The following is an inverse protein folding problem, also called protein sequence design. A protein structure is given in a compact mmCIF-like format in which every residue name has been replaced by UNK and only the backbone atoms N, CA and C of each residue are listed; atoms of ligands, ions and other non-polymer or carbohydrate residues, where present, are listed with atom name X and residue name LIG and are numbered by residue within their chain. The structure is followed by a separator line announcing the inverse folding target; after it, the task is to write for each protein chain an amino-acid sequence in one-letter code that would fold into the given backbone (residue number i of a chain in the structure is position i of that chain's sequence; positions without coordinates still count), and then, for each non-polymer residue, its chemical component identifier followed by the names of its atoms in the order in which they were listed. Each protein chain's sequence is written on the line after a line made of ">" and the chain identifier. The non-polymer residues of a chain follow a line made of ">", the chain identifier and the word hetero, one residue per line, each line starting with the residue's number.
data_IF_923250396346
#
_entry.id   IF_923250396346
#
_cell.length_a   1.000
_cell.length_b   1.000
_cell.length_c   1.000
_cell.angle_alpha   90.00
_cell.angle_beta   90.00
_cell.angle_gamma   90.00
#
_symmetry.space_group_name_H-M   'P 1'
#
loop_
_entity.id
_entity.type
_entity.pdbx_description
1 polymer ?
#
# COMPACT_ATOMS: atom_id res chain seq x y z
N UNK A 1 -7.17 30.11 21.47
CA UNK A 1 -6.66 28.58 21.21
C UNK A 1 -7.69 27.71 21.79
N UNK A 2 -8.74 27.53 20.71
CA UNK A 2 -9.78 26.51 20.77
C UNK A 2 -9.12 25.33 20.77
N UNK A 3 -9.07 24.23 21.76
CA UNK A 3 -9.71 23.02 21.74
C UNK A 3 -10.40 22.48 20.70
N UNK A 4 -9.92 22.35 19.21
CA UNK A 4 -10.32 21.27 18.38
C UNK A 4 -10.82 19.95 18.80
N UNK A 5 -12.10 19.90 19.19
CA UNK A 5 -12.51 18.69 19.34
C UNK A 5 -11.82 17.29 19.03
N UNK A 6 -11.20 16.83 18.95
CA UNK A 6 -10.33 15.49 18.49
C UNK A 6 -11.27 15.15 17.40
N UNK A 7 -10.94 14.72 15.99
CA UNK A 7 -11.75 14.51 14.85
C UNK A 7 -11.78 13.32 14.81
N UNK A 8 -12.38 12.39 15.26
CA UNK A 8 -12.69 10.56 15.88
C UNK A 8 -11.83 10.14 14.86
N UNK A 9 -11.48 10.93 13.39
CA UNK A 9 -10.74 10.32 11.81
C UNK A 9 -9.22 10.76 12.29
N UNK A 10 -9.12 11.78 13.08
CA UNK A 10 -7.79 11.91 12.68
C UNK A 10 -7.53 11.76 14.04
N UNK A 11 -7.03 11.31 15.12
CA UNK A 11 -6.85 11.34 16.80
C UNK A 11 -5.84 12.00 17.33
N UNK A 12 -4.59 12.02 16.11
CA UNK A 12 -3.09 12.49 16.89
C UNK A 12 -3.52 14.51 16.52
N UNK A 13 -4.81 14.80 15.59
CA UNK A 13 -4.76 16.17 15.43
C UNK A 13 -3.77 16.92 14.12
N UNK A 14 -4.39 17.82 14.07
CA UNK A 14 -3.42 18.05 12.58
C UNK A 14 -1.81 18.26 12.39
N UNK A 15 -1.59 19.07 13.15
CA UNK A 15 0.00 19.04 13.14
C UNK A 15 0.77 17.92 13.49
N UNK A 16 0.61 17.40 14.08
CA UNK A 16 1.22 15.54 14.13
C UNK A 16 0.77 15.18 12.55
N UNK A 17 -0.67 15.14 11.99
CA UNK A 17 -0.30 14.29 10.86
C UNK A 17 0.30 15.26 9.92
N UNK A 18 0.52 16.64 10.06
CA UNK A 18 1.46 17.03 9.23
C UNK A 18 3.00 16.94 8.94
N UNK A 19 3.32 16.59 10.27
CA UNK A 19 4.72 16.23 10.60
C UNK A 19 4.92 14.91 10.37
N UNK A 20 3.54 14.49 10.82
CA UNK A 20 4.18 12.90 9.89
C UNK A 20 4.09 12.08 8.54
N UNK A 21 3.10 13.59 7.68
CA UNK A 21 3.24 13.08 6.64
C UNK A 21 4.44 13.85 5.64
N UNK A 22 5.16 14.86 6.12
CA UNK A 22 6.85 15.06 6.22
C UNK A 22 7.93 13.84 6.48
N UNK A 23 7.40 13.57 7.11
CA UNK A 23 8.48 12.42 7.75
C UNK A 23 8.77 11.01 7.04
N UNK A 24 7.22 10.98 6.36
CA UNK A 24 7.34 9.44 5.33
C UNK A 24 7.64 10.07 4.44
N UNK A 25 7.75 11.37 3.84
CA UNK A 25 8.30 12.05 2.36
C UNK A 25 9.33 11.87 2.37
N UNK A 26 10.09 12.37 3.83
CA UNK A 26 11.60 12.29 3.83
C UNK A 26 12.43 11.06 3.71
N UNK A 27 11.43 9.87 4.61
CA UNK A 27 12.00 8.80 4.15
C UNK A 27 12.00 8.18 2.82
N UNK A 28 10.99 8.53 2.43
CA UNK A 28 11.13 8.17 0.98
C UNK A 28 11.83 8.27 -0.24
N UNK A 29 12.26 9.89 0.12
CA UNK A 29 13.20 10.59 -1.03
C UNK A 29 14.57 9.82 -0.55
N UNK A 30 14.77 9.82 0.38
CA UNK A 30 16.12 9.69 1.31
C UNK A 30 16.88 7.99 0.73
N UNK A 31 15.66 7.11 1.26
CA UNK A 31 15.97 6.01 0.51
C UNK A 31 16.09 5.74 -0.69
N UNK A 32 15.61 6.66 -1.76
CA UNK A 32 16.47 6.50 -3.21
C UNK A 32 17.60 6.91 -3.14
N UNK A 33 18.17 7.76 -2.42
CA UNK A 33 19.97 8.45 -2.22
C UNK A 33 20.96 6.83 -1.63
N UNK A 34 19.91 5.76 -1.32
CA UNK A 34 20.67 4.55 -0.72
C UNK A 34 21.20 4.75 0.52
N UNK A 35 20.57 5.64 1.38
CA UNK A 35 20.62 6.02 2.53
C UNK A 35 20.49 5.44 3.70
N UNK A 36 21.63 4.90 4.67
CA UNK A 36 20.54 4.20 5.74
C UNK A 36 19.54 4.57 6.38
N UNK A 37 18.65 3.63 6.56
CA UNK A 37 17.40 4.40 7.39
C UNK A 37 17.56 4.67 8.84
N UNK A 38 18.83 4.58 9.53
CA UNK A 38 19.13 5.31 10.75
C UNK A 38 19.17 6.41 10.30
N UNK A 39 20.20 6.74 9.27
CA UNK A 39 20.44 8.23 9.19
C UNK A 39 19.63 9.19 8.79
N UNK A 40 18.82 8.28 8.14
CA UNK A 40 17.73 9.05 7.97
C UNK A 40 16.62 9.42 8.66
N UNK A 41 16.16 8.41 9.84
CA UNK A 41 15.58 8.86 11.18
C UNK A 41 16.67 9.90 11.67
N UNK A 42 17.23 9.56 12.56
CA UNK A 42 17.97 10.70 13.03
C UNK A 42 18.00 11.82 12.38
N UNK A 43 18.04 11.89 11.23
CA UNK A 43 17.76 13.60 10.56
C UNK A 43 16.65 13.92 10.13
N UNK A 44 15.69 12.99 10.15
CA UNK A 44 14.25 13.72 10.10
C UNK A 44 13.89 14.09 11.73
N UNK A 45 14.32 13.70 12.90
CA UNK A 45 14.31 13.92 14.59
C UNK A 45 14.42 15.20 14.35
N UNK A 46 16.05 15.43 13.69
CA UNK A 46 16.21 17.27 13.93
C UNK A 46 15.41 18.20 13.37
N UNK A 47 14.86 17.75 12.01
CA UNK A 47 14.03 18.24 11.06
C UNK A 47 12.45 18.77 11.76
N UNK A 48 12.54 17.54 12.40
CA UNK A 48 11.01 17.70 13.22
C UNK A 48 10.14 18.81 14.34
N UNK A 49 9.21 19.20 14.09
CA UNK A 49 8.51 20.09 14.65
C UNK A 49 8.69 19.62 16.06
N UNK A 50 9.98 20.16 17.08
CA UNK A 50 9.68 19.90 18.39
C UNK A 50 8.51 20.15 19.58
N UNK A 51 7.04 20.21 18.90
CA UNK A 51 6.07 20.70 19.33
C UNK A 51 5.35 19.58 19.35
N UNK A 52 5.67 18.63 18.69
CA UNK A 52 4.60 17.24 17.74
C UNK A 52 5.32 16.07 18.89
N UNK A 53 4.99 14.97 19.00
CA UNK A 53 5.25 13.90 19.92
C UNK A 53 6.11 13.09 18.70
N UNK A 54 6.25 12.91 17.74
CA UNK A 54 6.89 12.83 16.61
C UNK A 54 8.69 12.48 16.71
N UNK A 55 9.10 13.64 17.03
CA UNK A 55 10.64 12.87 17.43
C UNK A 55 10.56 12.09 18.28
N UNK A 56 10.22 12.15 19.36
CA UNK A 56 9.76 10.95 20.56
C UNK A 56 9.35 9.79 20.16
N UNK A 57 8.66 9.54 19.04
CA UNK A 57 8.35 8.16 18.36
C UNK A 57 9.65 7.85 17.56
N UNK A 58 10.39 9.00 16.75
CA UNK A 58 11.20 8.44 16.19
C UNK A 58 12.57 7.85 16.82
N UNK A 59 12.98 8.63 17.85
CA UNK A 59 13.81 8.08 18.75
C UNK A 59 13.44 6.28 19.29
N UNK A 60 12.26 6.04 19.56
CA UNK A 60 12.12 4.67 19.92
C UNK A 60 11.83 4.09 18.17
N UNK A 61 11.41 4.48 17.67
CA UNK A 61 12.39 3.82 16.31
C UNK A 61 13.44 3.31 15.97
N UNK A 62 14.32 4.27 16.20
CA UNK A 62 15.77 4.44 16.18
C UNK A 62 16.33 3.25 17.03
N UNK A 63 16.16 3.30 18.16
CA UNK A 63 16.09 1.81 19.11
C UNK A 63 15.95 0.72 18.60
N UNK A 64 14.65 0.67 18.29
CA UNK A 64 13.90 -0.39 18.06
C UNK A 64 14.77 -1.40 16.62
N UNK A 65 14.68 -0.33 15.62
CA UNK A 65 15.25 -0.53 14.19
C UNK A 65 16.87 -1.22 14.63
N UNK A 66 17.94 -0.65 15.33
CA UNK A 66 18.77 -0.88 16.27
C UNK A 66 18.88 -2.32 16.63
N UNK A 67 18.10 -3.24 17.32
CA UNK A 67 17.38 -4.18 18.16
C UNK A 67 17.30 -5.37 17.03
N UNK A 68 16.20 -5.10 16.20
CA UNK A 68 15.03 -5.83 15.58
C UNK A 68 15.60 -5.66 13.99
N UNK A 69 16.00 -4.86 13.49
CA UNK A 69 16.34 -4.00 11.73
C UNK A 69 15.18 -4.18 11.35
N UNK A 70 14.27 -3.85 11.94
CA UNK A 70 13.21 -3.78 11.22
C UNK A 70 12.22 -2.39 11.65
N UNK A 71 11.43 -1.76 10.84
CA UNK A 71 10.57 -0.71 11.58
C UNK A 71 9.11 -1.18 12.13
N UNK A 72 8.46 -1.95 11.44
CA UNK A 72 7.11 -2.51 11.69
C UNK A 72 6.92 -3.15 12.85
N UNK A 73 7.65 -3.70 13.39
CA UNK A 73 8.10 -4.33 14.78
C UNK A 73 8.03 -3.21 15.96
N UNK A 74 8.74 -1.64 15.70
CA UNK A 74 8.63 -0.68 16.33
C UNK A 74 7.35 0.08 16.43
N UNK A 75 6.81 0.44 14.72
CA UNK A 75 5.26 1.00 14.69
C UNK A 75 4.39 -0.02 15.72
N UNK A 76 4.25 -1.41 15.99
CA UNK A 76 3.49 -2.02 16.00
C UNK A 76 3.21 -1.87 17.98
N UNK A 77 4.47 -1.14 18.32
CA UNK A 77 4.85 -0.62 19.73
C UNK A 77 4.28 0.16 20.10
N UNK A 78 3.90 1.06 18.95
CA UNK A 78 3.28 2.65 19.29
C UNK A 78 1.99 2.66 18.92
N UNK A 79 0.97 2.02 18.71
CA UNK A 79 -0.47 2.18 18.16
C UNK A 79 -1.49 3.67 19.12
N UNK A 80 -0.73 4.43 19.69
CA UNK A 80 -1.52 5.44 19.48
C UNK A 80 -0.57 7.08 19.10
N UNK A 81 0.29 6.04 18.16
CA UNK A 81 1.04 7.05 17.02
C UNK A 81 0.70 6.64 15.78
N UNK A 82 1.12 5.45 15.42
CA UNK A 82 0.73 4.46 14.33
C UNK A 82 -0.11 4.45 14.25
N UNK A 83 -1.14 3.98 13.13
CA UNK A 83 -2.07 2.96 13.33
C UNK A 83 -1.81 1.48 12.81
N UNK A 84 -2.95 0.89 13.32
CA UNK A 84 -2.44 -0.67 12.71
C UNK A 84 -2.48 -0.77 11.10
N UNK A 85 -3.05 0.29 10.46
CA UNK A 85 -3.04 0.06 8.93
C UNK A 85 -1.62 0.36 8.58
N UNK A 86 -1.27 1.45 9.12
CA UNK A 86 0.04 2.21 8.39
C UNK A 86 1.30 1.22 8.95
N UNK A 87 1.23 0.53 10.30
CA UNK A 87 2.34 -0.99 10.55
C UNK A 87 1.76 -1.72 9.84
N UNK A 88 1.15 -2.19 8.92
CA UNK A 88 0.44 -3.10 8.15
C UNK A 88 1.09 -2.90 6.70
N UNK A 89 0.87 -1.46 6.27
CA UNK A 89 1.73 -1.43 5.16
C UNK A 89 3.54 -1.34 5.68
N UNK A 90 3.67 -0.71 6.20
CA UNK A 90 5.52 -0.99 6.28
C UNK A 90 5.84 -2.98 6.50
N UNK A 91 4.70 -3.62 7.39
CA UNK A 91 5.38 -5.14 7.30
C UNK A 91 4.82 -5.60 6.64
N UNK A 92 4.56 -5.15 5.31
CA UNK A 92 4.38 -6.06 4.17
C UNK A 92 5.53 -5.33 2.88
N UNK A 93 6.18 -3.99 3.06
CA UNK A 93 6.79 -3.47 2.24
C UNK A 93 8.51 -3.94 2.48
N UNK A 94 8.64 -3.98 4.41
CA UNK A 94 9.90 -4.78 4.87
C UNK A 94 9.69 -6.26 4.69
N UNK A 95 9.13 -7.27 3.41
CA UNK A 95 8.95 -8.65 3.33
C UNK A 95 10.32 -8.58 2.32
N UNK A 96 10.72 -8.96 2.14
CA UNK A 96 11.85 -9.66 1.36
C UNK A 96 11.55 -10.59 0.04
N UNK A 97 10.30 -11.21 0.53
CA UNK A 97 9.42 -11.68 -0.56
C UNK A 97 8.26 -11.14 -1.21
N UNK A 98 7.71 -10.26 -0.55
CA UNK A 98 6.76 -9.20 -1.34
C UNK A 98 6.80 -9.19 -2.03
N UNK A 99 5.70 -8.55 -2.88
CA UNK A 99 5.69 -8.32 -4.80
C UNK A 99 5.48 -6.60 -4.44
N UNK A 100 5.42 -5.63 -2.95
CA UNK A 100 5.14 -4.98 -2.38
C UNK A 100 6.41 -3.71 -2.22
N UNK A 101 6.54 -3.01 -2.81
CA UNK A 101 7.98 -1.90 -2.61
C UNK A 101 7.51 -1.16 -1.52
N UNK A 102 8.61 -1.00 -0.87
CA UNK A 102 8.70 -0.66 0.54
C UNK A 102 8.46 1.36 0.16
N UNK A 103 8.94 1.66 -0.79
CA UNK A 103 9.07 2.81 -1.55
C UNK A 103 7.47 3.50 -1.87
N UNK A 104 6.94 2.37 -2.54
CA UNK A 104 5.55 2.70 -2.64
C UNK A 104 4.57 2.68 -1.54
N UNK A 105 4.73 2.29 0.04
CA UNK A 105 4.39 2.00 0.75
C UNK A 105 4.71 3.25 1.91
N UNK A 106 5.27 3.87 1.69
CA UNK A 106 6.02 5.48 2.30
C UNK A 106 5.31 6.54 1.65
N UNK A 107 5.07 6.71 0.07
CA UNK A 107 4.26 7.55 -0.35
C UNK A 107 2.66 6.96 0.29
N UNK A 108 1.95 5.96 -0.22
CA UNK A 108 0.30 5.88 0.44
C UNK A 108 0.65 6.43 1.77
N UNK A 109 1.37 5.97 2.98
CA UNK A 109 1.43 6.25 4.58
C UNK A 109 1.49 7.77 4.26
N UNK A 110 2.19 8.71 3.54
CA UNK A 110 2.59 9.68 3.24
C UNK A 110 1.01 10.88 2.75
N UNK A 111 0.40 10.31 1.71
CA UNK A 111 -0.52 10.95 1.09
C UNK A 111 -2.00 10.21 2.05
N UNK A 112 -1.99 10.03 3.06
CA UNK A 112 -3.08 9.17 4.12
C UNK A 112 -3.28 10.29 5.56
N UNK A 113 -1.95 10.32 5.91
CA UNK A 113 -1.35 11.62 7.10
C UNK A 113 -1.43 12.80 6.20
N UNK A 114 -1.56 13.02 4.84
CA UNK A 114 -2.04 14.44 4.53
C UNK A 114 -3.49 14.33 4.25
N UNK A 115 -3.92 13.11 4.00
CA UNK A 115 -5.52 13.86 4.16
C UNK A 115 -6.60 13.93 5.35
N UNK A 116 -5.76 13.24 6.76
CA UNK A 116 -6.00 13.31 8.08
C UNK A 116 -5.85 14.45 8.21
N UNK A 117 -4.67 15.55 7.89
CA UNK A 117 -4.66 16.61 8.22
C UNK A 117 -5.37 18.16 7.48
N UNK A 118 -6.35 17.63 6.47
CA UNK A 118 -6.85 18.46 6.07
C UNK A 118 -8.22 18.22 6.69
N UNK A 119 -9.64 17.60 5.76
CA UNK A 119 -10.45 17.46 6.34
C UNK A 119 -11.55 16.01 5.90
N UNK A 120 -10.43 15.48 6.63
CA UNK A 120 -10.66 13.46 6.46
C UNK A 120 -11.79 13.39 6.93
N UNK A 121 -12.78 12.70 5.93
CA UNK A 121 -14.27 11.75 6.39
C UNK A 121 -13.85 10.25 6.71
N UNK A 122 -14.55 9.58 7.30
CA UNK A 122 -14.35 8.25 7.50
C UNK A 122 -14.86 7.33 6.33
N UNK A 123 -15.74 7.92 5.12
CA UNK A 123 -15.37 7.18 3.96
C UNK A 123 -14.42 7.20 3.65
N UNK A 124 -13.45 8.70 3.33
CA UNK A 124 -12.99 8.72 2.91
C UNK A 124 -11.35 7.80 2.66
N UNK A 125 -10.74 7.93 4.14
CA UNK A 125 -10.33 7.30 4.77
C UNK A 125 -10.37 5.30 4.30
N UNK A 126 -11.64 5.02 4.89
CA UNK A 126 -11.56 3.68 4.45
C UNK A 126 -11.70 3.15 3.02
N UNK A 127 -12.01 4.06 2.00
CA UNK A 127 -11.87 3.97 0.58
C UNK A 127 -10.34 4.13 0.40
N UNK A 128 -9.83 5.21 0.38
CA UNK A 128 -8.49 5.10 0.50
C UNK A 128 -7.70 3.91 0.64
N UNK A 129 -8.10 3.67 1.93
CA UNK A 129 -6.85 2.43 2.54
C UNK A 129 -7.73 1.15 2.15
N UNK A 130 -9.14 1.01 1.54
CA UNK A 130 -9.42 -0.38 0.54
C UNK A 130 -9.08 -0.32 -0.89
N UNK A 131 -8.69 0.84 -1.43
CA UNK A 131 -8.30 1.12 -2.84
C UNK A 131 -6.37 0.73 -2.80
N UNK A 132 -5.91 1.21 -1.48
CA UNK A 132 -4.60 0.77 -1.20
C UNK A 132 -4.12 -1.03 -1.58
N UNK A 133 -5.28 -1.29 -0.51
CA UNK A 133 -5.32 -3.34 -0.72
C UNK A 133 -5.45 -3.84 -2.15
N UNK A 134 -5.98 -3.14 -3.10
CA UNK A 134 -6.86 -3.65 -3.83
C UNK A 134 -5.71 -3.03 -4.73
N UNK A 135 -5.03 -2.00 -5.43
CA UNK A 135 -4.19 -1.74 -6.35
C UNK A 135 -2.82 -2.59 -6.03
N UNK A 136 -2.65 -2.90 -4.98
CA UNK A 136 -1.47 -3.32 -4.57
C UNK A 136 -1.11 -5.51 -4.39
N UNK A 137 -2.44 -5.53 -4.69
CA UNK A 137 -2.84 -6.98 -4.52
C UNK A 137 -2.32 -7.86 -2.75
N UNK A 138 -2.58 -6.71 -1.95
CA UNK A 138 -2.08 -6.83 -0.62
C UNK A 138 -3.35 -8.18 -0.24
N UNK A 139 -2.86 -8.71 1.13
CA UNK A 139 -4.08 -9.79 1.54
C UNK A 139 -4.98 -9.10 2.29
N UNK A 140 -6.38 -8.67 1.50
CA UNK A 140 -7.49 -8.70 2.50
C UNK A 140 -7.51 -8.81 3.56
N UNK A 141 -7.40 -9.85 4.54
CA UNK A 141 -7.95 -11.02 5.26
C UNK A 141 -6.84 -9.60 6.21
N UNK A 142 -5.77 -9.95 6.48
CA UNK A 142 -4.66 -9.31 7.35
C UNK A 142 -4.98 -7.58 7.11
N UNK A 143 -4.97 -7.04 5.74
CA UNK A 143 -5.53 -5.78 5.27
C UNK A 143 -6.60 -5.11 6.06
N UNK A 144 -7.75 -5.76 6.04
CA UNK A 144 -9.26 -5.33 6.45
C UNK A 144 -9.08 -5.32 7.80
N UNK A 145 -8.40 -6.52 8.56
CA UNK A 145 -8.22 -6.32 9.97
C UNK A 145 -7.01 -5.45 10.60
N UNK A 146 -6.60 -4.63 9.31
CA UNK A 146 -5.72 -3.46 9.95
C UNK A 146 -6.67 -2.19 9.99
N UNK A 147 -7.45 -2.32 9.29
CA UNK A 147 -8.27 -1.22 9.03
C UNK A 147 -9.58 -1.22 9.74
N UNK A 148 -9.84 -2.34 10.60
CA UNK A 148 -11.05 -2.23 11.58
C UNK A 148 -10.16 -1.89 12.61
N UNK A 149 -9.24 -1.95 13.12
CA UNK A 149 -8.23 -1.58 14.02
C UNK A 149 -8.32 -0.39 14.34
N UNK A 150 -8.30 0.56 13.11
CA UNK A 150 -8.25 2.22 13.50
C UNK A 150 -8.91 3.03 14.68
N UNK A 151 -8.40 3.49 15.44
CA UNK A 151 -9.32 4.05 16.90
C UNK A 151 -10.30 5.59 15.59
N UNK A 152 -10.31 5.77 14.49
CA UNK A 152 -11.09 6.73 13.21
C UNK A 152 -12.28 6.20 13.34
N UNK A 153 -12.51 4.86 13.13
CA UNK A 153 -13.73 4.15 12.73
C UNK A 153 -14.48 3.56 13.84
N UNK A 154 -15.84 4.01 14.20
CA UNK A 154 -17.03 4.11 14.79
C UNK A 154 -17.34 2.49 14.93
N UNK A 155 -17.71 1.89 15.81
CA UNK A 155 -18.67 0.51 16.30
C UNK A 155 -19.04 -0.07 14.95
N UNK A 156 -20.38 1.00 14.48
CA UNK A 156 -20.60 -0.08 13.44
C UNK A 156 -20.24 0.06 11.90
N UNK A 157 -18.69 0.74 11.79
CA UNK A 157 -17.79 0.99 10.97
C UNK A 157 -17.03 -0.36 11.07
N UNK A 158 -16.71 -0.63 12.14
CA UNK A 158 -15.65 -1.45 12.21
C UNK A 158 -16.44 -3.24 11.85
N UNK A 159 -17.41 -3.00 12.96
CA UNK A 159 -18.39 -4.18 12.44
C UNK A 159 -18.66 -4.45 10.68
N UNK A 160 -18.86 -3.20 9.80
CA UNK A 160 -18.70 -3.47 8.50
C UNK A 160 -18.06 -4.02 7.88
N UNK A 161 -16.84 -3.55 8.41
CA UNK A 161 -15.76 -3.76 7.81
C UNK A 161 -15.14 -5.45 8.04
N UNK A 162 -15.31 -5.57 9.20
CA UNK A 162 -15.44 -7.52 9.46
C UNK A 162 -16.42 -8.11 8.88
N UNK A 163 -17.37 -7.67 8.36
CA UNK A 163 -18.46 -8.48 7.59
C UNK A 163 -17.83 -8.55 6.19
N UNK A 164 -17.67 -7.16 5.78
CA UNK A 164 -16.73 -6.93 4.58
C UNK A 164 -15.19 -8.22 3.84
N UNK A 165 -14.78 -7.95 5.30
CA UNK A 165 -13.40 -9.25 5.17
C UNK A 165 -13.88 -10.51 4.69
N UNK A 166 -14.96 -10.91 5.28
CA UNK A 166 -15.38 -12.13 4.79
C UNK A 166 -16.08 -12.51 3.53
N UNK A 167 -16.81 -11.31 3.16
CA UNK A 167 -17.63 -11.33 1.75
C UNK A 167 -16.45 -10.91 0.57
N UNK A 168 -15.42 -10.28 0.87
CA UNK A 168 -14.49 -9.93 0.19
C UNK A 168 -14.44 -11.31 -1.14
N UNK A 169 -14.23 -10.44 -2.52
CA UNK A 169 -14.19 -11.92 -3.88
C UNK A 169 -15.66 -12.68 -4.02
N UNK A 170 -16.64 -12.25 -2.93
CA UNK A 170 -17.89 -12.97 -3.46
C UNK A 170 -18.90 -11.70 -3.90
N UNK A 171 -18.98 -10.86 -2.99
CA UNK A 171 -20.00 -9.50 -3.73
C UNK A 171 -18.99 -8.37 -3.98
N UNK A 172 -19.59 -8.01 -5.39
CA UNK A 172 -19.09 -6.69 -5.39
C UNK A 172 -19.18 -5.51 -4.65
N UNK A 173 -18.23 -4.71 -4.70
CA UNK A 173 -17.83 -3.60 -3.20
C UNK A 173 -19.02 -2.20 -3.60
N UNK A 174 -19.86 -2.36 -5.07
CA UNK A 174 -20.36 -1.60 -5.22
C UNK A 174 -21.72 -1.69 -4.71
N UNK A 175 -21.74 -3.23 -4.71
CA UNK A 175 -23.07 -3.56 -4.23
C UNK A 175 -23.19 -2.90 -2.56
N UNK A 176 -22.03 -3.43 -2.21
CA UNK A 176 -21.94 -3.20 -0.19
C UNK A 176 -21.86 -2.04 -0.13
N UNK A 177 -21.36 -0.87 -0.81
CA UNK A 177 -21.70 0.58 -0.55
C UNK A 177 -23.22 0.75 -0.94
N UNK A 178 -23.82 0.26 -1.81
CA UNK A 178 -24.84 0.83 -1.91
C UNK A 178 -26.07 0.32 -0.95
N UNK A 179 -26.08 -1.08 -0.88
CA UNK A 179 -26.47 -1.37 0.26
C UNK A 179 -26.75 -0.41 2.09
N UNK A 180 -25.28 -0.29 2.11
CA UNK A 180 -25.27 0.66 3.30
C UNK A 180 -25.27 2.12 3.44
N UNK A 181 -26.03 2.92 2.08
CA UNK A 181 -25.74 4.03 1.77
C UNK A 181 -27.25 4.47 1.89
N UNK A 182 -27.31 5.88 2.29
CA UNK A 182 -28.45 6.49 2.79
C UNK A 182 -29.26 6.44 1.28
N UNK A 183 -28.94 6.57 0.12
CA UNK A 183 -29.65 6.53 -0.84
C UNK A 183 -30.40 5.28 -1.40
N UNK A 184 -30.10 3.97 -1.17
CA UNK A 184 -30.67 2.70 -0.71
C UNK A 184 -32.40 3.39 0.07
N UNK A 185 -32.00 3.30 1.52
CA UNK A 185 -32.84 3.45 2.13
C UNK A 185 -33.90 4.44 1.97
N UNK A 186 -33.45 5.56 1.31
CA UNK A 186 -34.49 6.70 0.29
C UNK A 186 -35.47 5.86 -0.63
N UNK A 187 -34.73 5.10 -1.54
CA UNK A 187 -35.85 4.42 -2.28
C UNK A 187 -36.43 2.84 -1.83
N UNK A 188 -35.87 2.36 -0.57
CA UNK A 188 -36.57 1.21 -0.27
C UNK A 188 -37.41 2.00 1.23
N UNK A 189 -37.91 2.84 1.43
CA UNK A 189 -38.66 2.93 2.84
C UNK A 189 -39.35 1.80 3.79
N UNK A 190 -39.99 1.18 3.18
CA UNK A 190 -40.35 -0.68 3.51
C UNK A 190 -39.40 -1.47 4.37
N UNK A 191 -37.96 -0.99 3.26
CA UNK A 191 -36.89 -2.14 4.15
C UNK A 191 -36.39 -1.81 5.23
N UNK A 192 -37.09 -2.05 6.63
CA UNK A 192 -36.23 -2.00 7.94
C UNK A 192 -34.83 -2.50 8.11
N UNK A 193 -34.24 -2.58 7.06
CA UNK A 193 -32.73 -3.37 7.17
C UNK A 193 -32.03 -2.67 8.40
N UNK A 194 -31.79 -3.29 9.78
CA UNK A 194 -30.78 -3.62 11.22
C UNK A 194 -29.91 -2.92 10.70
N UNK A 195 -29.36 -2.71 9.60
CA UNK A 195 -27.97 -2.02 9.01
C UNK A 195 -27.95 -0.96 9.14
N UNK A 196 -26.36 -0.34 9.97
CA UNK A 196 -26.09 0.95 10.40
C UNK A 196 -26.04 1.51 8.40
N UNK A 197 -26.32 2.67 8.33
CA UNK A 197 -25.38 3.54 7.52
C UNK A 197 -24.38 4.09 7.47
N UNK A 198 -23.21 3.97 6.50
CA UNK A 198 -22.27 4.57 6.80
C UNK A 198 -21.88 5.25 5.36
N UNK A 199 -22.82 5.26 4.60
CA UNK A 199 -22.60 6.13 3.33
C UNK A 199 -23.50 6.97 3.01
N UNK A 200 -23.00 8.41 2.16
CA UNK A 200 -24.26 8.90 2.08
C UNK A 200 -25.51 8.79 0.88
N UNK A 201 -25.93 9.96 0.71
CA UNK A 201 -26.95 9.81 -0.79
C UNK A 201 -25.49 9.80 -2.02
N UNK A 202 -24.73 10.46 -2.26
CA UNK A 202 -23.48 10.67 -3.33
C UNK A 202 -23.29 9.36 -3.90
N UNK A 203 -22.26 9.12 -2.19
CA UNK A 203 -21.73 7.23 -2.60
C UNK A 203 -22.54 6.42 -3.01
N UNK A 204 -24.09 6.44 -2.28
CA UNK A 204 -24.96 5.67 -2.90
C UNK A 204 -25.41 5.86 -4.79
N UNK A 205 -25.29 6.92 -4.83
CA UNK A 205 -25.72 6.88 -6.90
C UNK A 205 -24.66 6.54 -7.58
N UNK A 206 -23.54 6.82 -6.75
CA UNK A 206 -21.88 6.05 -7.49
C UNK A 206 -22.07 5.16 -7.39
N UNK A 207 -22.26 4.40 -6.43
CA UNK A 207 -22.41 2.66 -6.10
C UNK A 207 -23.18 2.00 -7.22
N UNK A 208 -24.42 2.54 -7.11
CA UNK A 208 -25.28 2.04 -8.20
C UNK A 208 -25.01 1.70 -9.26
N UNK A 209 -24.71 3.16 -10.26
CA UNK A 209 -24.48 3.58 -11.47
C UNK A 209 -22.72 2.48 -11.91
N UNK A 210 -21.88 2.09 -10.89
CA UNK A 210 -20.78 1.60 -11.08
C UNK A 210 -21.18 -0.01 -10.82
N UNK A 211 -22.20 -0.02 -10.69
CA UNK A 211 -22.45 -2.01 -10.39
C UNK A 211 -22.18 -2.80 -11.98
N UNK A 212 -21.55 -3.81 -11.44
CA UNK A 212 -21.08 -4.96 -12.46
C UNK A 212 -20.00 -3.96 -13.71
N UNK A 213 -19.47 -2.96 -13.06
CA UNK A 213 -18.44 -2.19 -14.01
C UNK A 213 -17.18 -2.44 -13.42
N UNK A 214 -15.97 -1.96 -14.50
CA UNK A 214 -14.17 -2.18 -13.49
C UNK A 214 -14.68 -1.20 -12.34
N UNK A 215 -14.64 -1.79 -11.13
CA UNK A 215 -14.17 -1.17 -9.62
C UNK A 215 -13.56 0.20 -9.89
N UNK A 216 -12.67 -0.01 -10.76
CA UNK A 216 -11.28 1.34 -11.03
C UNK A 216 -12.19 2.30 -11.18
N UNK A 217 -13.39 2.66 -11.98
CA UNK A 217 -14.66 3.35 -12.40
C UNK A 217 -14.97 3.95 -11.08
N UNK A 218 -15.56 3.58 -9.93
CA UNK A 218 -16.31 3.35 -8.94
C UNK A 218 -15.03 4.00 -8.07
N UNK A 219 -13.93 4.17 -7.78
CA UNK A 219 -13.12 4.39 -7.16
C UNK A 219 -12.82 5.76 -7.93
N UNK A 220 -12.64 5.99 -9.01
CA UNK A 220 -12.30 7.34 -10.04
C UNK A 220 -13.35 8.37 -9.60
N UNK A 221 -14.49 7.62 -9.50
CA UNK A 221 -15.85 8.93 -8.71
C UNK A 221 -16.20 8.75 -8.28
N UNK A 222 -15.99 8.36 -6.97
CA UNK A 222 -15.50 8.37 -5.66
C UNK A 222 -14.13 9.45 -5.05
N UNK A 223 -13.43 9.40 -5.64
CA UNK A 223 -11.99 10.45 -5.45
C UNK A 223 -12.65 11.78 -5.74
N UNK A 224 -13.92 11.90 -6.83
CA UNK A 224 -13.98 13.54 -7.07
C UNK A 224 -15.25 13.66 -6.22
N UNK A 225 -15.76 13.08 -5.56
CA UNK A 225 -16.74 13.56 -4.68
C UNK A 225 -16.15 13.57 -3.32
N UNK A 226 -15.69 12.19 -2.60
CA UNK A 226 -15.04 12.21 -1.41
C UNK A 226 -13.70 13.05 -1.11
N UNK A 227 -13.03 13.58 -2.49
CA UNK A 227 -11.52 14.47 -2.05
C UNK A 227 -10.63 13.29 -1.38
N UNK A 228 -10.79 12.38 -1.90
CA UNK A 228 -9.48 11.25 -0.95
C UNK A 228 -8.65 10.98 -2.36
N UNK A 229 -6.85 11.15 -1.62
CA UNK A 229 -5.99 11.03 -2.67
C UNK A 229 -6.06 9.63 -3.14
N UNK A 230 -5.64 9.64 -4.55
CA UNK A 230 -5.22 8.61 -5.36
C UNK A 230 -4.00 8.19 -4.91
N UNK A 231 -4.28 6.94 -4.73
CA UNK A 231 -2.92 5.87 -4.63
C UNK A 231 -2.29 6.20 -5.74
N UNK A 232 -0.75 5.85 -4.99
CA UNK A 232 -0.02 5.84 -6.21
C UNK A 232 0.22 4.61 -7.31
N UNK A 233 0.95 4.35 -8.33
CA UNK A 233 0.57 3.77 -9.41
C UNK A 233 1.65 2.67 -8.60
N UNK A 234 2.12 1.78 -8.46
CA UNK A 234 3.48 1.00 -8.64
C UNK A 234 3.93 0.88 -9.41
N UNK A 235 5.49 1.63 -9.79
CA UNK A 235 6.40 1.53 -10.81
C UNK A 235 6.47 0.28 -11.24
N UNK A 236 6.37 0.03 -12.33
CA UNK A 236 6.68 -1.64 -12.77
C UNK A 236 8.01 -1.71 -12.54
N UNK A 237 8.29 -2.47 -11.88
CA UNK A 237 9.84 -2.25 -11.49
C UNK A 237 10.71 -3.11 -13.25
N UNK A 238 11.13 -1.54 -13.87
CA UNK A 238 12.08 -1.95 -14.89
C UNK A 238 13.06 -3.16 -14.93
N UNK A 239 12.58 -4.08 -16.01
CA UNK A 239 13.34 -5.38 -15.59
C UNK A 239 14.88 -5.27 -16.45
N UNK A 240 15.08 -3.82 -15.83
CA UNK A 240 16.41 -3.58 -16.76
C UNK A 240 17.63 -4.34 -15.64
N UNK A 241 17.22 -4.48 -14.35
CA UNK A 241 18.63 -5.48 -13.82
C UNK A 241 18.25 -7.30 -14.57
N UNK A 242 17.54 -7.39 -15.12
CA UNK A 242 17.17 -9.21 -16.15
C UNK A 242 17.76 -8.81 -17.30
N UNK A 243 18.16 -7.14 -17.65
CA UNK A 243 18.40 -7.53 -19.10
C UNK A 243 19.91 -7.34 -19.25
N UNK A 244 20.88 -7.35 -18.06
CA UNK A 244 22.17 -7.69 -18.36
C UNK A 244 22.66 -9.15 -17.91
N UNK A 245 22.11 -10.12 -17.04
CA UNK A 245 21.81 -11.38 -17.66
C UNK A 245 22.01 -12.25 -19.16
N UNK A 246 20.83 -11.49 -19.56
CA UNK A 246 19.68 -12.37 -20.25
C UNK A 246 20.98 -11.46 -21.52
N UNK A 247 21.21 -10.55 -21.76
CA UNK A 247 22.41 -10.12 -22.94
C UNK A 247 23.42 -10.90 -22.83
N UNK A 248 24.19 -11.18 -21.18
CA UNK A 248 25.80 -11.91 -21.18
C UNK A 248 24.88 -13.28 -22.24
N UNK A 249 24.05 -14.23 -21.26
CA UNK A 249 23.54 -14.87 -22.08
C UNK A 249 23.94 -15.35 -23.41
N UNK A 250 23.03 -14.13 -24.26
CA UNK A 250 23.08 -13.73 -25.66
C UNK A 250 24.47 -13.79 -26.40
N UNK A 251 25.08 -12.83 -25.31
CA UNK A 251 26.93 -12.85 -26.22
C UNK A 251 27.20 -14.10 -26.46
N UNK A 252 27.35 -14.65 -25.20
CA UNK A 252 27.57 -16.20 -24.90
C UNK A 252 27.00 -17.11 -26.15
N UNK A 253 26.41 -17.06 -26.09
CA UNK A 253 25.49 -17.84 -27.01
C UNK A 253 25.77 -17.50 -28.92
N UNK A 254 25.97 -15.96 -29.30
CA UNK A 254 26.75 -16.21 -30.41
C UNK A 254 27.63 -15.83 -30.32
N UNK A 255 28.40 -15.74 -29.33
CA UNK A 255 30.15 -16.06 -29.44
C UNK A 255 30.14 -17.86 -30.19
N UNK A 256 29.37 -19.06 -28.91
CA UNK A 256 29.45 -19.89 -29.41
C UNK A 256 29.42 -20.44 -31.15
N UNK A 257 28.53 -19.81 -31.45
CA UNK A 257 28.14 -19.91 -32.98
C UNK A 257 29.33 -19.28 -34.00
N UNK A 258 29.46 -18.10 -33.51
CA UNK A 258 30.45 -17.73 -34.83
C UNK A 258 31.83 -18.28 -34.53
N UNK A 259 32.25 -19.15 -33.59
CA UNK A 259 33.49 -20.27 -33.02
C UNK A 259 33.04 -21.07 -34.32
N UNK A 260 31.85 -21.78 -34.55
CA UNK A 260 31.13 -22.73 -35.02
C UNK A 260 31.45 -22.65 -36.44
N UNK A 261 30.85 -21.33 -37.22
CA UNK A 261 31.55 -20.54 -38.28
C UNK A 261 32.91 -20.29 -38.79
N UNK A 262 33.68 -19.82 -37.28
CA UNK A 262 34.68 -19.90 -37.69
C UNK A 262 35.91 -21.26 -38.29
N UNK A 263 35.32 -22.32 -37.50
CA UNK A 263 35.66 -23.68 -37.23
C UNK A 263 35.21 -24.25 -38.99
N UNK A 264 34.03 -23.95 -38.98
CA UNK A 264 33.66 -24.56 -40.39
C UNK A 264 34.18 -24.02 -41.69
N UNK A 265 34.62 -22.30 -41.54
CA UNK A 265 35.16 -22.03 -42.85
C UNK A 265 36.83 -22.06 -42.83
N UNK A 266 37.67 -22.87 -41.74
CA UNK A 266 38.60 -23.20 -41.72
C UNK A 266 38.84 -24.86 -41.88
N UNK A 267 38.07 -25.24 -42.52
CA UNK A 267 38.29 -26.24 -43.34
C UNK A 267 37.74 -27.71 -42.24
N UNK A 268 37.12 -27.87 -41.24
CA UNK A 268 37.27 -29.07 -40.72
C UNK A 268 36.30 -29.41 -39.41
N UNK A 269 35.12 -29.35 -39.53
CA UNK A 269 34.00 -29.44 -38.28
C UNK A 269 34.24 -31.19 -37.50
N UNK A 270 35.26 -31.54 -36.51
CA UNK A 270 34.88 -32.59 -35.91
C UNK A 270 33.99 -33.00 -34.82
N UNK A 271 32.63 -33.27 -35.93
CA UNK A 271 31.54 -33.87 -34.89
C UNK A 271 31.79 -34.96 -33.82
N UNK A 272 33.01 -35.52 -33.85
CA UNK A 272 33.19 -36.25 -32.50
C UNK A 272 33.31 -35.25 -31.20
N UNK A 273 33.11 -34.26 -31.00
CA UNK A 273 33.40 -33.45 -29.97
C UNK A 273 31.98 -33.71 -29.20
N UNK A 274 31.15 -33.52 -30.10
CA UNK A 274 29.21 -33.26 -29.36
C UNK A 274 28.60 -34.58 -29.10
N UNK A 275 28.64 -35.67 -29.56
CA UNK A 275 28.23 -36.82 -29.14
C UNK A 275 28.57 -37.03 -27.85
N UNK A 276 27.96 -37.27 -27.15
CA UNK A 276 27.71 -38.52 -25.54
C UNK A 276 27.30 -39.81 -26.12
N UNK A 277 28.27 -40.33 -25.28
CA UNK A 277 28.43 -42.40 -25.91
C UNK A 277 26.71 -42.57 -25.62
N UNK A 278 26.21 -43.10 -25.74
CA UNK A 278 25.05 -43.63 -25.49
C UNK A 278 25.70 -44.80 -24.55
N UNK A 279 24.58 -44.61 -23.48
CA UNK A 279 24.81 -45.34 -22.32
C UNK A 279 24.03 -47.08 -22.64
N UNK A 280 25.15 -47.72 -22.30
CA UNK A 280 25.32 -49.42 -22.47
C UNK A 280 24.46 -49.78 -22.21
N UNK A 281 23.32 -50.67 -22.63
CA UNK A 281 22.13 -51.45 -21.77
C UNK A 281 22.26 -52.45 -20.55
#
# INVERSE_FOLDING_TARGET
>A
MTDTALNPVAPLGREEYIEQAQFFATLASRLTDNAPTQEILSGAREEALATTKLPMAIDFLLSELRHAGVLASAMARLPHYFTAFQTYIVSEGEKERGNFDFRLGLEVLQLEAKYRSESPTQQGVFLYQFEVLCRNRLGYDRGLEAVAADPGFDPPWRKWIDALRRKIGMVDIADLIYVHSEHYRRRNPSDILTQAILFGDREGRIALANRKKDPLLLFSSLHRQLDYPSPPRPMAQRDDEDLLPSLSRRIEYLEKRLKIVEDEQRGGFDLSKFYQKPDRP
#
